data_IF_904746909351
#
_entry.id   IF_904746909351
#
_cell.length_a   1.000
_cell.length_b   1.000
_cell.length_c   1.000
_cell.angle_alpha   90.00
_cell.angle_beta   90.00
_cell.angle_gamma   90.00
#
_symmetry.space_group_name_H-M   'P 1'
#
loop_
_entity.id
_entity.type
_entity.pdbx_description
1 polymer ?
#
# COMPACT_ATOMS: atom_id res chain seq x y z
N UNK A 1 -62.53 56.39 25.30
CA UNK A 1 -63.88 55.22 25.41
C UNK A 1 -63.50 53.74 24.57
N UNK A 2 -63.58 53.11 25.17
CA UNK A 2 -63.41 51.70 24.81
C UNK A 2 -64.41 51.20 22.91
N UNK A 3 -63.74 50.61 22.87
CA UNK A 3 -64.23 49.21 22.04
C UNK A 3 -63.56 48.52 21.18
N UNK A 4 -62.72 47.94 21.90
CA UNK A 4 -61.91 46.76 21.46
C UNK A 4 -62.85 45.23 21.69
N UNK A 5 -63.01 44.63 20.13
CA UNK A 5 -64.28 44.60 19.67
C UNK A 5 -63.65 42.86 20.46
N UNK A 6 -64.42 41.60 20.56
CA UNK A 6 -63.87 40.86 21.70
C UNK A 6 -64.44 39.89 20.56
N UNK A 7 -64.84 39.75 19.24
CA UNK A 7 -65.33 38.80 18.29
C UNK A 7 -64.04 38.84 17.15
N UNK A 8 -63.30 40.12 17.23
CA UNK A 8 -61.90 40.24 16.19
C UNK A 8 -60.59 39.36 17.16
N UNK A 9 -60.57 39.04 18.18
CA UNK A 9 -59.65 38.36 19.08
C UNK A 9 -59.81 36.32 18.89
N UNK A 10 -61.05 36.47 19.22
CA UNK A 10 -61.36 34.94 19.08
C UNK A 10 -61.19 34.48 17.58
N UNK A 11 -61.50 35.18 16.66
CA UNK A 11 -61.65 34.89 15.24
C UNK A 11 -59.93 34.55 14.72
N UNK A 12 -59.06 35.46 15.17
CA UNK A 12 -57.76 35.40 14.82
C UNK A 12 -57.06 34.48 15.24
N UNK A 13 -57.57 33.99 16.62
CA UNK A 13 -56.59 33.01 17.30
C UNK A 13 -57.24 31.85 16.76
N UNK A 14 -58.29 31.33 16.28
CA UNK A 14 -58.71 30.12 15.25
C UNK A 14 -58.03 30.33 13.91
N UNK A 15 -58.17 31.00 13.52
CA UNK A 15 -57.28 31.50 12.39
C UNK A 15 -55.74 31.17 12.83
N UNK A 16 -55.24 31.45 13.31
CA UNK A 16 -53.82 31.02 13.75
C UNK A 16 -53.61 29.35 14.35
N UNK A 17 -54.77 29.03 14.64
CA UNK A 17 -54.77 27.36 15.45
C UNK A 17 -55.05 26.48 13.63
N UNK A 18 -55.47 27.65 13.22
CA UNK A 18 -55.79 26.70 11.71
C UNK A 18 -54.95 26.19 10.64
N UNK A 19 -54.05 28.25 10.87
CA UNK A 19 -52.97 27.57 9.83
C UNK A 19 -51.95 26.75 10.37
N UNK A 20 -51.63 26.98 11.76
CA UNK A 20 -50.97 25.72 12.36
C UNK A 20 -51.14 23.98 12.12
N UNK A 21 -52.39 23.87 12.45
CA UNK A 21 -53.07 22.44 11.57
C UNK A 21 -52.92 22.58 10.14
N UNK A 22 -53.18 23.18 9.27
CA UNK A 22 -52.52 23.22 8.51
C UNK A 22 -51.40 23.11 7.74
N UNK A 23 -50.50 23.48 8.47
CA UNK A 23 -48.89 23.68 8.62
C UNK A 23 -48.52 21.67 8.68
N UNK A 24 -49.15 21.18 9.87
CA UNK A 24 -49.30 19.88 10.08
C UNK A 24 -49.57 18.99 9.09
N UNK A 25 -50.85 19.36 8.13
CA UNK A 25 -51.34 18.73 7.02
C UNK A 25 -50.34 18.78 5.87
N UNK A 26 -49.45 19.58 5.91
CA UNK A 26 -48.42 19.38 4.61
C UNK A 26 -47.52 18.12 4.57
N UNK A 27 -47.19 17.53 5.68
CA UNK A 27 -46.61 16.89 6.17
C UNK A 27 -47.01 15.41 6.25
N UNK A 28 -48.17 15.71 6.53
CA UNK A 28 -48.97 14.22 6.26
C UNK A 28 -49.09 13.41 5.10
N UNK A 29 -48.80 14.03 4.10
CA UNK A 29 -48.46 12.78 2.95
C UNK A 29 -47.39 11.99 2.54
N UNK A 30 -46.23 13.30 3.39
CA UNK A 30 -44.72 12.84 3.16
C UNK A 30 -44.74 11.57 4.01
N UNK A 31 -45.46 12.00 5.29
CA UNK A 31 -45.68 10.45 6.01
C UNK A 31 -46.35 9.16 5.42
N UNK A 32 -47.51 9.36 5.06
CA UNK A 32 -48.01 8.63 4.17
C UNK A 32 -47.14 7.63 3.43
N UNK A 33 -46.78 8.19 2.06
CA UNK A 33 -46.06 7.52 1.19
C UNK A 33 -44.30 7.06 2.16
N UNK A 34 -44.18 7.40 3.02
CA UNK A 34 -42.68 6.43 3.91
C UNK A 34 -43.36 5.53 4.35
N UNK A 35 -44.41 5.49 5.08
CA UNK A 35 -45.13 4.64 5.68
C UNK A 35 -45.61 3.24 4.63
N UNK A 36 -45.65 3.69 3.18
CA UNK A 36 -46.25 3.02 2.28
C UNK A 36 -45.04 2.41 1.80
N UNK A 37 -43.97 2.88 1.30
CA UNK A 37 -43.01 2.41 1.13
C UNK A 37 -42.15 1.40 2.46
N UNK A 38 -42.07 1.45 3.16
CA UNK A 38 -41.80 0.70 4.83
C UNK A 38 -42.79 -0.70 4.67
N UNK A 39 -44.29 -0.66 4.63
CA UNK A 39 -45.44 -1.54 4.46
C UNK A 39 -44.52 -2.39 2.91
N UNK A 40 -44.26 -1.79 2.35
CA UNK A 40 -43.67 -3.02 0.85
C UNK A 40 -42.85 -3.36 1.16
N UNK A 41 -41.80 -2.99 1.55
CA UNK A 41 -40.36 -3.81 2.21
C UNK A 41 -40.44 -4.58 3.43
N UNK A 42 -41.38 -4.57 4.17
CA UNK A 42 -41.73 -5.57 5.23
C UNK A 42 -42.26 -6.73 4.32
N UNK A 43 -43.52 -6.20 3.63
CA UNK A 43 -44.28 -7.71 2.88
C UNK A 43 -43.31 -8.20 1.74
N UNK A 44 -42.15 -7.35 1.16
CA UNK A 44 -41.30 -8.45 0.40
C UNK A 44 -40.68 -9.15 1.41
N UNK A 45 -40.18 -8.64 2.66
CA UNK A 45 -39.41 -9.56 3.59
C UNK A 45 -39.99 -10.67 4.30
N UNK A 46 -41.26 -10.29 4.48
CA UNK A 46 -42.00 -11.24 4.94
C UNK A 46 -41.93 -12.68 3.47
N UNK A 47 -41.90 -12.28 2.47
CA UNK A 47 -42.53 -13.36 1.63
C UNK A 47 -42.05 -14.18 1.51
N UNK A 48 -39.48 -13.50 1.66
CA UNK A 48 -38.72 -14.08 1.68
C UNK A 48 -38.76 -14.79 2.84
N UNK A 49 -38.95 -14.82 3.91
CA UNK A 49 -38.92 -15.28 5.32
C UNK A 49 -40.15 -16.72 5.35
N UNK A 50 -41.28 -16.75 4.31
CA UNK A 50 -41.99 -17.48 4.40
C UNK A 50 -41.42 -18.71 3.50
N UNK A 51 -40.71 -18.22 2.54
CA UNK A 51 -40.02 -19.23 1.18
C UNK A 51 -38.77 -19.74 2.07
N UNK A 52 -38.11 -19.13 3.18
CA UNK A 52 -36.99 -19.63 3.76
C UNK A 52 -37.62 -20.65 5.03
N UNK A 53 -38.26 -20.38 5.47
CA UNK A 53 -39.34 -21.19 6.88
C UNK A 53 -39.82 -22.79 5.63
N UNK A 54 -40.31 -22.66 4.87
CA UNK A 54 -40.73 -23.71 3.88
C UNK A 54 -39.65 -24.39 3.33
N UNK A 55 -38.29 -23.92 3.07
CA UNK A 55 -37.35 -24.91 3.09
C UNK A 55 -36.65 -25.22 4.37
N UNK A 56 -36.69 -24.35 5.42
CA UNK A 56 -36.29 -25.57 6.92
C UNK A 56 -37.00 -26.76 7.00
N UNK A 57 -38.45 -27.09 6.79
CA UNK A 57 -39.17 -27.57 7.29
C UNK A 57 -38.90 -28.84 6.29
N UNK A 58 -38.65 -28.53 4.95
CA UNK A 58 -38.20 -29.82 4.00
C UNK A 58 -36.93 -29.91 4.20
N UNK A 59 -36.04 -29.80 5.33
CA UNK A 59 -34.86 -29.96 5.46
C UNK A 59 -34.79 -31.20 6.55
N UNK A 60 -33.71 -32.24 5.94
CA UNK A 60 -33.12 -33.25 6.59
C UNK A 60 -33.30 -32.65 8.35
N UNK A 61 -32.25 -31.37 9.03
CA UNK A 61 -32.65 -31.52 10.18
C UNK A 61 -33.71 -32.03 10.99
N UNK A 62 -34.95 -32.07 10.83
CA UNK A 62 -35.85 -32.43 11.33
C UNK A 62 -35.84 -34.02 11.53
N UNK A 63 -35.38 -34.74 10.62
CA UNK A 63 -35.12 -36.09 10.21
C UNK A 63 -33.85 -36.08 11.24
N UNK A 64 -33.16 -35.60 11.04
CA UNK A 64 -31.48 -35.48 11.86
C UNK A 64 -32.01 -35.19 13.26
N UNK A 65 -32.90 -34.35 13.89
CA UNK A 65 -33.09 -34.07 15.33
C UNK A 65 -34.21 -35.36 15.58
N UNK A 66 -34.87 -35.86 15.31
CA UNK A 66 -35.98 -37.62 15.51
C UNK A 66 -34.84 -38.61 15.55
N UNK A 67 -33.40 -38.54 14.81
CA UNK A 67 -32.32 -39.32 14.58
C UNK A 67 -31.29 -39.52 15.73
N UNK A 68 -30.62 -38.17 16.56
CA UNK A 68 -30.16 -37.53 17.33
C UNK A 68 -31.14 -38.06 18.53
N UNK A 69 -32.21 -37.61 18.88
CA UNK A 69 -33.27 -38.30 19.61
C UNK A 69 -33.08 -40.08 19.59
N UNK A 70 -33.35 -40.49 18.53
CA UNK A 70 -33.18 -42.26 18.72
C UNK A 70 -32.10 -42.68 19.10
N UNK A 71 -30.99 -41.36 18.69
CA UNK A 71 -29.28 -41.93 18.58
C UNK A 71 -29.23 -41.68 20.49
N UNK A 72 -29.69 -40.46 21.00
CA UNK A 72 -29.83 -40.41 22.67
C UNK A 72 -30.10 -41.26 23.01
N UNK A 73 -31.39 -42.03 23.22
CA UNK A 73 -31.57 -42.83 23.88
C UNK A 73 -30.98 -44.30 23.49
N UNK A 74 -31.08 -44.65 22.78
CA UNK A 74 -30.07 -46.01 21.89
C UNK A 74 -28.57 -45.69 22.93
N UNK A 75 -28.17 -44.50 23.30
CA UNK A 75 -26.69 -44.31 23.95
C UNK A 75 -26.82 -44.60 25.56
N UNK A 76 -27.95 -43.79 25.87
CA UNK A 76 -28.51 -43.86 27.38
C UNK A 76 -28.74 -45.19 27.84
N UNK A 77 -29.31 -46.16 26.65
CA UNK A 77 -29.22 -47.38 26.84
C UNK A 77 -28.66 -48.03 26.72
N UNK A 78 -27.39 -48.20 25.95
CA UNK A 78 -25.71 -48.56 25.92
C UNK A 78 -25.28 -47.81 27.17
N UNK A 79 -25.30 -46.87 27.85
CA UNK A 79 -24.48 -46.33 29.00
C UNK A 79 -25.30 -47.07 30.12
N UNK A 80 -26.51 -47.59 29.95
CA UNK A 80 -26.96 -48.79 31.35
C UNK A 80 -26.18 -50.18 30.96
N UNK A 81 -25.49 -50.33 29.69
CA UNK A 81 -24.89 -51.44 29.14
C UNK A 81 -23.31 -51.23 29.31
N UNK A 82 -22.75 -51.00 30.01
CA UNK A 82 -20.92 -50.55 29.86
C UNK A 82 -20.41 -51.26 28.78
N UNK A 83 -19.82 -50.77 27.67
CA UNK A 83 -18.70 -50.44 27.38
C UNK A 83 -17.67 -49.83 27.75
N UNK A 84 -16.43 -50.55 28.15
CA UNK A 84 -15.42 -49.92 28.14
C UNK A 84 -14.81 -49.12 27.36
N UNK A 85 -14.66 -47.90 27.44
CA UNK A 85 -14.12 -47.03 26.60
C UNK A 85 -12.22 -47.13 26.81
N UNK A 86 -11.33 -47.74 26.21
CA UNK A 86 -10.48 -48.18 26.04
C UNK A 86 -9.13 -46.91 24.84
N UNK A 87 -8.34 -46.64 25.53
CA UNK A 87 -7.13 -46.50 25.45
C UNK A 87 -6.22 -45.88 23.82
N UNK A 88 -7.18 -45.91 22.65
CA UNK A 88 -7.08 -45.34 21.43
C UNK A 88 -6.81 -43.69 21.33
N UNK A 89 -7.08 -43.33 22.60
CA UNK A 89 -6.92 -41.34 22.62
C UNK A 89 -5.05 -40.76 23.23
N UNK A 90 -4.98 -42.05 24.01
CA UNK A 90 -3.80 -41.74 24.79
C UNK A 90 -2.54 -41.65 23.68
N UNK A 91 -2.91 -42.81 22.95
CA UNK A 91 -1.40 -43.01 21.51
C UNK A 91 -1.62 -41.74 20.93
N UNK A 92 -2.31 -41.36 20.31
CA UNK A 92 -2.62 -40.10 19.28
C UNK A 92 -2.10 -38.85 20.16
N UNK A 93 -2.62 -38.81 21.35
CA UNK A 93 -1.94 -37.51 21.90
C UNK A 93 -0.39 -37.74 22.28
N UNK A 94 -0.19 -38.69 22.55
CA UNK A 94 1.64 -39.05 22.40
C UNK A 94 2.24 -38.67 20.95
N UNK A 95 1.73 -39.67 20.30
CA UNK A 95 2.46 -38.93 18.76
C UNK A 95 2.25 -37.50 18.38
N UNK A 96 1.09 -36.72 18.68
CA UNK A 96 1.06 -35.19 18.32
C UNK A 96 2.23 -34.52 19.03
N UNK A 97 2.28 -34.85 20.56
CA UNK A 97 3.27 -34.19 21.70
C UNK A 97 5.10 -34.51 20.98
N UNK A 98 5.51 -35.51 20.20
CA UNK A 98 6.30 -36.19 19.72
C UNK A 98 6.84 -35.43 18.53
N UNK A 99 5.72 -35.14 17.95
CA UNK A 99 5.92 -34.17 16.61
C UNK A 99 6.24 -32.73 16.96
N UNK A 100 5.44 -32.10 17.88
CA UNK A 100 5.52 -30.97 17.80
C UNK A 100 7.01 -30.50 18.81
N UNK A 101 7.65 -31.32 19.29
CA UNK A 101 8.84 -31.40 20.04
C UNK A 101 9.68 -32.01 19.22
N UNK A 102 9.50 -32.35 18.33
CA UNK A 102 10.37 -33.06 16.67
C UNK A 102 10.80 -31.51 16.45
N UNK A 103 9.43 -31.00 15.93
CA UNK A 103 9.46 -29.32 15.24
C UNK A 103 10.06 -28.18 16.06
N UNK A 104 9.94 -28.27 17.34
CA UNK A 104 10.63 -26.78 18.13
C UNK A 104 11.75 -27.63 17.74
N UNK A 105 12.85 -28.62 18.13
CA UNK A 105 14.04 -29.10 17.80
C UNK A 105 14.53 -29.01 16.36
N UNK A 106 13.62 -29.44 15.19
CA UNK A 106 14.47 -29.10 14.29
C UNK A 106 14.63 -27.16 14.21
N UNK A 107 13.32 -26.39 14.83
CA UNK A 107 13.25 -24.85 14.31
C UNK A 107 14.46 -24.71 15.27
N UNK A 108 14.73 -25.09 16.42
CA UNK A 108 16.11 -23.77 16.99
C UNK A 108 17.39 -24.64 16.02
N UNK A 109 17.67 -25.96 15.97
CA UNK A 109 18.76 -26.48 14.73
C UNK A 109 18.69 -25.03 13.26
N UNK A 110 17.79 -24.91 13.12
CA UNK A 110 17.69 -23.90 11.75
C UNK A 110 18.09 -22.48 12.34
N UNK A 111 17.64 -21.73 13.21
CA UNK A 111 17.98 -21.12 13.90
C UNK A 111 19.18 -20.46 14.39
N UNK A 112 20.08 -21.95 14.89
CA UNK A 112 21.40 -21.82 15.40
C UNK A 112 22.25 -21.54 13.77
N UNK A 113 21.86 -22.06 12.90
CA UNK A 113 22.54 -21.98 11.75
C UNK A 113 22.42 -20.99 10.86
N UNK A 114 21.14 -20.09 10.94
CA UNK A 114 21.20 -18.55 10.65
C UNK A 114 21.55 -18.09 11.20
N UNK A 115 21.66 -17.99 12.56
CA UNK A 115 22.83 -17.44 13.38
C UNK A 115 24.49 -17.19 12.96
N UNK A 116 24.66 -18.44 13.08
CA UNK A 116 25.86 -18.99 12.27
C UNK A 116 26.40 -18.41 10.91
N UNK A 117 25.87 -18.31 10.38
CA UNK A 117 26.37 -17.89 9.15
C UNK A 117 25.79 -16.57 8.95
N UNK A 118 24.54 -15.54 9.48
CA UNK A 118 24.62 -14.36 9.82
C UNK A 118 25.96 -13.79 10.50
N UNK A 119 26.50 -14.60 11.67
CA UNK A 119 28.20 -14.10 12.41
C UNK A 119 29.02 -13.99 11.68
N UNK A 120 29.07 -14.97 10.63
CA UNK A 120 30.40 -15.10 9.65
C UNK A 120 30.31 -13.91 8.48
N UNK A 121 28.48 -13.33 8.02
CA UNK A 121 28.63 -12.50 7.31
C UNK A 121 29.26 -11.02 7.81
N UNK A 122 28.56 -10.84 8.98
CA UNK A 122 29.12 -9.58 9.85
C UNK A 122 30.62 -9.84 9.98
N UNK A 123 31.44 -10.91 10.33
CA UNK A 123 32.86 -10.77 10.73
C UNK A 123 33.66 -10.29 9.25
N UNK A 124 32.47 -10.63 7.93
CA UNK A 124 33.41 -10.39 6.69
C UNK A 124 32.88 -9.26 6.26
N UNK A 125 31.62 -8.34 6.57
CA UNK A 125 31.63 -7.46 6.33
C UNK A 125 32.51 -6.19 7.20
N UNK A 126 32.79 -6.47 8.46
CA UNK A 126 33.73 -5.90 9.29
C UNK A 126 35.07 -5.66 8.72
N UNK A 127 35.69 -7.11 7.96
CA UNK A 127 36.96 -6.86 7.62
C UNK A 127 36.71 -5.80 6.19
N UNK A 128 35.93 -6.09 5.71
CA UNK A 128 35.96 -5.29 4.09
C UNK A 128 35.48 -3.95 4.66
N UNK A 129 34.90 -3.29 5.47
CA UNK A 129 34.86 -2.38 6.22
C UNK A 129 36.22 -1.30 6.65
N UNK A 130 36.81 -2.18 7.48
CA UNK A 130 38.30 -1.87 8.07
C UNK A 130 39.28 -1.55 6.61
N UNK A 131 39.07 -2.58 5.73
CA UNK A 131 40.18 -2.07 4.73
C UNK A 131 39.72 -1.02 3.59
N UNK A 132 38.43 -0.76 3.46
CA UNK A 132 37.89 0.33 3.01
C UNK A 132 38.77 1.51 3.86
N UNK A 133 38.62 1.63 4.93
CA UNK A 133 38.75 2.95 5.75
C UNK A 133 40.78 2.88 5.44
N UNK A 134 41.74 1.75 5.12
CA UNK A 134 42.26 1.54 5.72
C UNK A 134 43.03 2.07 3.86
N UNK A 135 42.48 2.13 2.68
CA UNK A 135 42.35 2.43 1.41
C UNK A 135 42.33 3.78 1.00
N UNK A 136 41.35 4.24 1.85
CA UNK A 136 40.92 5.67 1.86
C UNK A 136 42.03 6.57 2.64
N UNK A 137 42.35 6.27 4.25
CA UNK A 137 43.87 6.46 4.88
C UNK A 137 44.52 6.67 3.60
N UNK A 138 45.24 5.89 2.35
CA UNK A 138 46.36 5.67 2.20
C UNK A 138 46.05 6.72 0.97
N UNK A 139 45.16 6.51 0.63
CA UNK A 139 44.37 7.83 -0.53
C UNK A 139 44.47 8.93 -0.06
N UNK A 140 44.35 9.69 0.85
CA UNK A 140 44.08 10.35 1.99
C UNK A 140 45.54 11.16 1.65
N UNK A 141 46.56 10.11 2.52
CA UNK A 141 47.83 10.12 2.41
C UNK A 141 48.76 11.01 1.37
N UNK A 142 48.23 10.00 0.32
CA UNK A 142 49.14 10.25 -1.37
C UNK A 142 48.50 11.86 -1.35
N UNK A 143 47.12 11.85 -2.09
CA UNK A 143 46.67 12.91 -2.15
C UNK A 143 47.14 14.11 -1.42
N UNK A 144 47.45 14.03 0.03
CA UNK A 144 48.02 15.12 0.60
C UNK A 144 49.80 15.27 -0.12
N UNK A 145 50.45 14.19 -0.14
CA UNK A 145 51.51 13.95 -0.31
C UNK A 145 51.65 14.67 -1.66
N UNK A 146 51.06 14.40 -2.64
CA UNK A 146 51.18 14.68 -3.88
C UNK A 146 51.08 16.49 -3.61
N UNK A 147 49.88 17.24 -2.71
CA UNK A 147 49.64 18.78 -3.16
C UNK A 147 50.94 18.79 -2.38
N UNK A 148 51.37 18.35 -1.19
CA UNK A 148 52.83 18.98 -0.23
C UNK A 148 54.15 19.03 -1.91
N UNK A 149 54.24 17.85 -2.63
CA UNK A 149 55.27 17.79 -3.57
C UNK A 149 55.20 19.08 -4.68
N UNK A 150 54.04 19.68 -4.84
CA UNK A 150 53.92 20.95 -5.59
C UNK A 150 55.31 21.92 -5.56
N UNK A 151 55.98 22.73 -6.06
CA UNK A 151 57.26 23.38 -5.75
C UNK A 151 55.95 24.79 -4.96
N UNK A 152 56.80 25.33 -3.58
CA UNK A 152 56.49 26.18 -2.79
C UNK A 152 57.00 27.48 -4.02
N UNK A 153 55.87 27.81 -4.77
CA UNK A 153 56.72 29.14 -5.70
C UNK A 153 56.33 28.34 -7.13
N UNK A 154 55.49 27.66 -7.43
CA UNK A 154 55.64 27.08 -9.13
C UNK A 154 54.31 25.99 -9.23
N UNK A 155 53.29 26.67 -9.69
CA UNK A 155 52.15 25.79 -9.92
C UNK A 155 52.76 24.29 -10.89
N UNK A 156 52.45 23.39 -10.31
CA UNK A 156 52.02 21.85 -10.20
C UNK A 156 51.41 22.45 -11.35
N UNK A 157 50.87 23.02 -12.85
CA UNK A 157 49.88 22.70 -13.15
C UNK A 157 49.72 21.56 -13.91
N UNK A 158 48.78 20.26 -12.58
CA UNK A 158 48.04 19.71 -13.77
C UNK A 158 47.43 20.53 -14.71
N UNK A 159 48.36 20.42 -16.47
CA UNK A 159 47.49 21.20 -17.33
C UNK A 159 46.28 20.94 -17.30
N UNK A 160 45.07 21.69 -17.16
CA UNK A 160 44.40 21.93 -17.21
C UNK A 160 44.15 21.62 -18.63
N UNK A 161 44.19 20.21 -19.70
CA UNK A 161 43.57 20.10 -20.88
C UNK A 161 42.77 21.40 -21.25
N UNK A 162 43.30 22.34 -22.18
CA UNK A 162 41.77 23.21 -22.51
C UNK A 162 40.97 22.64 -23.30
N UNK A 163 40.11 22.02 -22.83
CA UNK A 163 39.25 21.42 -23.86
C UNK A 163 38.44 22.47 -25.11
N UNK A 164 39.21 22.18 -25.97
CA UNK A 164 38.42 22.82 -27.17
C UNK A 164 37.43 22.70 -27.56
N UNK A 165 36.37 24.08 -27.73
CA UNK A 165 35.14 24.31 -27.52
C UNK A 165 34.57 23.92 -28.81
N UNK A 166 33.86 23.11 -29.22
CA UNK A 166 33.17 22.95 -30.90
C UNK A 166 32.69 23.97 -31.11
N UNK A 167 33.03 23.78 -32.29
CA UNK A 167 32.59 25.00 -33.55
C UNK A 167 31.27 24.92 -33.85
N UNK A 168 30.85 26.37 -33.89
CA UNK A 168 28.67 26.33 -33.97
C UNK A 168 28.21 25.99 -35.33
N UNK A 169 27.19 24.96 -35.05
CA UNK A 169 26.58 24.59 -36.54
C UNK A 169 25.83 25.80 -37.20
N UNK A 170 26.00 26.53 -38.30
CA UNK A 170 25.72 27.10 -39.05
C UNK A 170 24.22 26.83 -39.80
N UNK A 171 24.14 25.39 -39.87
CA UNK A 171 22.65 24.66 -40.77
C UNK A 171 23.16 24.56 -42.02
N UNK A 172 24.47 24.22 -42.06
CA UNK A 172 24.84 23.53 -43.27
C UNK A 172 23.89 22.26 -43.43
N UNK A 173 23.57 22.07 -44.92
CA UNK A 173 22.61 21.09 -45.59
C UNK A 173 23.41 20.13 -45.83
N UNK A 174 24.46 19.57 -44.92
CA UNK A 174 25.81 18.94 -45.58
C UNK A 174 25.74 17.75 -44.28
N UNK A 175 25.49 16.44 -44.44
CA UNK A 175 24.80 15.34 -43.57
C UNK A 175 26.48 15.06 -43.34
N UNK A 176 27.59 15.23 -43.50
CA UNK A 176 28.76 15.07 -43.09
C UNK A 176 29.36 16.37 -41.65
N UNK A 177 29.09 17.63 -42.37
CA UNK A 177 29.17 18.64 -41.28
C UNK A 177 28.14 18.65 -40.40
N UNK A 178 27.16 18.12 -40.49
CA UNK A 178 26.46 17.69 -39.40
C UNK A 178 26.99 16.67 -38.54
N UNK A 179 27.14 15.65 -38.87
CA UNK A 179 28.07 14.49 -38.39
C UNK A 179 28.98 14.53 -37.14
N UNK A 180 30.09 15.87 -37.70
CA UNK A 180 30.85 16.07 -37.14
C UNK A 180 30.58 17.20 -36.08
N UNK A 181 29.74 18.16 -36.13
CA UNK A 181 29.53 18.58 -35.20
C UNK A 181 28.61 17.89 -33.72
N UNK A 182 28.05 17.33 -34.19
CA UNK A 182 27.29 16.27 -33.49
C UNK A 182 28.42 15.46 -32.89
N UNK A 183 29.50 14.83 -33.32
CA UNK A 183 30.65 13.94 -32.78
C UNK A 183 31.48 15.02 -31.71
N UNK A 184 31.80 16.15 -32.29
CA UNK A 184 32.51 17.29 -31.53
C UNK A 184 31.77 17.85 -30.25
N UNK A 185 30.71 18.34 -30.38
CA UNK A 185 30.27 18.44 -29.46
C UNK A 185 29.63 17.41 -28.14
N UNK A 186 29.47 15.62 -28.81
CA UNK A 186 29.45 15.11 -28.03
C UNK A 186 30.92 14.70 -26.54
N UNK A 187 32.17 15.16 -27.48
CA UNK A 187 33.50 15.15 -27.18
C UNK A 187 33.42 15.96 -25.80
N UNK A 188 32.90 16.84 -26.45
CA UNK A 188 32.90 18.21 -25.53
C UNK A 188 32.31 17.76 -24.18
N UNK A 189 31.01 17.49 -24.91
CA UNK A 189 30.45 17.28 -23.07
C UNK A 189 30.65 15.96 -22.28
N UNK A 190 31.41 15.22 -22.95
CA UNK A 190 32.11 13.64 -22.09
C UNK A 190 32.69 14.37 -21.05
N UNK A 191 33.83 15.37 -22.03
CA UNK A 191 35.41 15.78 -21.58
C UNK A 191 34.91 16.68 -20.24
N UNK A 192 33.76 17.70 -20.52
CA UNK A 192 32.90 18.58 -19.23
C UNK A 192 32.48 17.83 -18.21
N UNK A 193 32.33 16.95 -18.15
CA UNK A 193 31.50 15.88 -17.32
C UNK A 193 30.02 16.51 -16.90
N UNK A 194 29.60 16.80 -17.96
CA UNK A 194 28.09 18.17 -18.07
C UNK A 194 26.84 16.99 -18.07
N UNK A 195 26.07 17.24 -16.85
CA UNK A 195 24.48 16.68 -16.56
C UNK A 195 23.66 16.75 -18.12
N UNK A 196 22.82 16.11 -17.87
CA UNK A 196 21.99 16.42 -19.14
C UNK A 196 20.76 17.97 -19.19
N UNK A 197 20.73 18.60 -17.86
CA UNK A 197 20.11 19.68 -18.66
C UNK A 197 20.93 20.69 -18.66
N UNK A 198 22.69 20.75 -18.48
CA UNK A 198 23.35 21.38 -18.95
C UNK A 198 23.59 20.92 -20.75
N UNK A 199 23.45 19.94 -20.83
CA UNK A 199 24.10 19.77 -22.03
C UNK A 199 23.29 20.17 -23.07
N UNK A 200 21.82 19.94 -22.87
CA UNK A 200 20.38 20.27 -23.79
C UNK A 200 21.38 22.00 -24.19
N UNK A 201 21.37 22.60 -23.25
CA UNK A 201 21.50 24.12 -23.10
C UNK A 201 23.00 24.23 -23.76
N UNK A 202 23.54 23.78 -23.29
CA UNK A 202 25.20 24.00 -24.55
C UNK A 202 24.94 23.68 -25.92
N UNK A 203 24.62 22.59 -26.31
CA UNK A 203 23.79 21.93 -27.55
C UNK A 203 23.23 22.88 -28.24
N UNK A 204 22.32 23.81 -27.39
CA UNK A 204 21.82 25.04 -28.30
C UNK A 204 22.17 26.25 -28.44
N UNK A 205 23.48 26.74 -27.18
CA UNK A 205 24.47 27.45 -27.30
C UNK A 205 25.58 27.69 -28.48
N UNK A 206 25.47 26.20 -29.00
CA UNK A 206 26.44 25.96 -30.57
C UNK A 206 25.39 25.88 -31.44
N UNK A 207 24.24 26.10 -31.58
CA UNK A 207 23.74 26.63 -32.69
C UNK A 207 24.19 27.81 -33.08
N UNK A 208 24.37 28.21 -34.59
CA UNK A 208 24.42 29.48 -35.20
C UNK A 208 23.56 29.83 -36.47
N UNK A 209 23.15 31.63 -36.68
CA UNK A 209 22.48 31.93 -37.99
C UNK A 209 21.04 30.96 -37.92
N UNK A 210 21.03 30.38 -39.42
CA UNK A 210 19.69 29.12 -39.79
C UNK A 210 19.31 28.41 -38.74
N UNK A 211 20.44 27.66 -37.88
CA UNK A 211 20.21 26.63 -37.19
C UNK A 211 19.73 26.87 -36.06
N UNK A 212 20.04 28.41 -35.76
CA UNK A 212 19.08 28.67 -34.25
C UNK A 212 17.85 29.03 -34.26
N UNK A 213 16.85 28.75 -35.45
CA UNK A 213 16.02 29.05 -36.09
C UNK A 213 15.10 28.08 -36.10
N UNK A 214 15.52 27.16 -36.18
CA UNK A 214 14.98 25.50 -36.81
C UNK A 214 14.52 25.04 -34.97
#
# INVERSE_FOLDING_TARGET
MLSSNPSGKAQKDRLVELEEQMLYLVEVPDSIRYLESRLDEISTKTNMIDAVAGRVEGLPIQELLARVDTLEENTNFRRTVNYERGDSLSGFAAHMEERVSELDSSQKTLLEMINGMSEDFRVTLDVIRNEIADVNARLNLTMQAMANQAPAGGAISVSRVKIPKPKPFCGARDAKALENYIFDLEQYLKATNSTSVLQVTLATMHLSEDAKLW
#
